data_IF_461351084022
#
_entry.id   IF_461351084022
#
_cell.length_a   1.000
_cell.length_b   1.000
_cell.length_c   1.000
_cell.angle_alpha   90.00
_cell.angle_beta   90.00
_cell.angle_gamma   90.00
#
_symmetry.space_group_name_H-M   'P 1'
#
loop_
_entity.id
_entity.type
_entity.pdbx_description
1 polymer ?
#
# COMPACT_ATOMS: atom_id res chain seq x y z
N UNK A 1 16.76 -28.56 -1.64
CA UNK A 1 15.39 -29.18 -1.44
C UNK A 1 14.70 -28.30 -2.53
N UNK A 2 13.93 -28.97 -3.46
CA UNK A 2 12.77 -28.03 -4.21
C UNK A 2 11.49 -27.63 -3.61
N UNK A 3 11.45 -25.99 -3.82
CA UNK A 3 10.07 -25.56 -3.51
C UNK A 3 9.41 -25.40 -4.55
N UNK A 4 7.89 -25.51 -3.71
CA UNK A 4 6.87 -25.18 -4.45
C UNK A 4 6.57 -24.17 -5.10
N UNK A 5 6.06 -24.14 -6.63
CA UNK A 5 6.19 -22.56 -7.48
C UNK A 5 7.73 -22.73 -8.33
N UNK A 6 8.75 -23.35 -8.18
CA UNK A 6 9.83 -23.96 -9.05
C UNK A 6 9.59 -23.88 -10.78
N UNK A 7 10.52 -23.92 -11.69
CA UNK A 7 10.26 -24.44 -12.93
C UNK A 7 11.37 -25.25 -13.02
N UNK A 8 11.06 -25.91 -13.69
CA UNK A 8 12.17 -27.04 -13.57
C UNK A 8 12.44 -26.07 -15.56
N UNK A 9 13.97 -26.02 -15.24
CA UNK A 9 14.81 -25.38 -16.82
C UNK A 9 15.85 -26.53 -17.25
N UNK A 10 15.52 -27.65 -16.39
CA UNK A 10 16.84 -28.82 -17.21
C UNK A 10 15.84 -30.29 -17.25
N UNK A 11 16.96 -31.08 -17.56
CA UNK A 11 16.26 -32.74 -17.51
C UNK A 11 15.03 -32.98 -16.80
N UNK A 12 14.48 -34.22 -16.88
CA UNK A 12 13.20 -34.51 -16.44
C UNK A 12 13.99 -35.28 -14.93
N UNK A 13 13.09 -35.29 -13.84
CA UNK A 13 13.75 -36.08 -12.42
C UNK A 13 12.90 -36.29 -11.69
N UNK A 14 12.12 -37.20 -10.82
CA UNK A 14 11.59 -37.98 -9.79
C UNK A 14 11.48 -37.11 -8.81
N UNK A 15 10.85 -36.27 -7.89
CA UNK A 15 10.70 -35.63 -6.91
C UNK A 15 9.54 -36.48 -5.55
N UNK A 16 9.45 -36.33 -4.56
CA UNK A 16 8.57 -36.47 -3.33
C UNK A 16 8.14 -35.64 -3.17
N UNK A 17 6.76 -36.07 -2.75
CA UNK A 17 6.12 -33.91 -2.57
C UNK A 17 6.52 -34.35 -0.41
N UNK A 18 6.62 -33.23 -0.15
CA UNK A 18 6.90 -33.62 1.47
C UNK A 18 6.35 -32.39 2.62
N UNK A 19 4.97 -31.58 1.52
CA UNK A 19 4.06 -31.16 2.04
C UNK A 19 3.10 -31.06 1.25
N UNK A 20 1.92 -31.04 1.94
CA UNK A 20 -0.02 -30.37 1.07
C UNK A 20 0.65 -29.25 0.62
N UNK A 21 -0.29 -29.15 -0.57
CA UNK A 21 -0.72 -27.47 -1.08
C UNK A 21 -0.72 -26.63 -0.62
N UNK A 22 -1.73 -26.63 0.36
CA UNK A 22 -1.88 -25.86 2.23
C UNK A 22 -0.30 -25.01 2.44
N UNK A 23 0.00 -26.17 3.10
CA UNK A 23 1.36 -26.21 3.86
C UNK A 23 2.65 -25.29 3.02
N UNK A 24 2.54 -25.47 1.36
CA UNK A 24 3.32 -25.10 0.45
C UNK A 24 4.12 -23.67 0.67
N UNK A 25 5.28 -23.43 0.25
CA UNK A 25 5.99 -22.07 0.13
C UNK A 25 5.07 -21.25 -0.96
N UNK A 26 4.37 -21.83 -1.78
CA UNK A 26 3.93 -21.01 -3.02
C UNK A 26 2.65 -20.41 -1.96
N UNK A 27 1.89 -21.32 -1.58
CA UNK A 27 0.79 -20.80 -0.29
C UNK A 27 0.96 -19.77 0.71
N UNK A 28 2.42 -20.00 1.19
CA UNK A 28 2.67 -19.11 1.90
C UNK A 28 2.90 -18.00 1.45
N UNK A 29 3.41 -17.58 0.09
CA UNK A 29 3.77 -16.37 -0.31
C UNK A 29 2.86 -15.86 -1.24
N UNK A 30 1.51 -16.85 -1.51
CA UNK A 30 -0.25 -16.31 -1.73
C UNK A 30 -0.33 -15.26 -0.34
N UNK A 31 -0.81 -16.03 0.89
CA UNK A 31 -1.27 -15.38 2.01
C UNK A 31 -0.37 -14.40 2.22
N UNK A 32 0.95 -14.09 2.12
CA UNK A 32 1.24 -12.79 2.66
C UNK A 32 0.71 -11.64 1.46
N UNK A 33 0.46 -12.12 0.78
CA UNK A 33 0.45 -11.14 -0.20
C UNK A 33 -1.33 -10.76 0.17
N UNK A 34 -1.83 -11.46 -0.09
CA UNK A 34 -3.29 -11.15 0.25
C UNK A 34 -3.13 -10.35 1.40
N UNK A 35 -2.68 -10.74 2.63
CA UNK A 35 -2.51 -9.79 4.08
C UNK A 35 -1.96 -8.63 4.10
N UNK A 36 -1.41 -8.01 2.64
CA UNK A 36 -0.64 -6.56 2.74
C UNK A 36 -1.82 -6.23 1.55
N UNK A 37 -2.69 -7.14 0.99
CA UNK A 37 -3.54 -6.46 0.21
C UNK A 37 -4.50 -5.42 0.91
N UNK A 38 -4.90 -6.50 1.86
CA UNK A 38 -6.30 -6.19 2.69
C UNK A 38 -6.12 -4.86 3.47
N UNK A 39 -5.17 -4.35 3.63
CA UNK A 39 -4.69 -2.64 4.47
C UNK A 39 -5.18 -1.83 3.86
N UNK A 40 -6.30 -1.14 4.39
CA UNK A 40 -7.19 -0.29 4.69
C UNK A 40 -6.05 1.28 4.93
N UNK A 41 -6.43 2.68 3.76
CA UNK A 41 -5.53 3.90 4.15
C UNK A 41 -6.17 4.29 5.20
N UNK A 42 -5.08 4.74 5.94
CA UNK A 42 -5.30 5.29 7.77
C UNK A 42 -6.12 6.75 7.83
N UNK A 43 -6.00 7.82 6.40
CA UNK A 43 -6.39 9.02 6.75
C UNK A 43 -7.72 8.63 6.39
N UNK A 44 -8.20 8.03 5.34
CA UNK A 44 -9.62 7.98 5.79
C UNK A 44 -10.65 7.66 6.76
N UNK A 45 -9.74 6.30 7.74
CA UNK A 45 -10.19 6.13 9.10
C UNK A 45 -10.44 7.35 10.17
N UNK A 46 -9.46 8.50 10.12
CA UNK A 46 -9.26 9.32 10.85
C UNK A 46 -10.30 10.49 10.04
N UNK A 47 -10.81 10.30 9.37
CA UNK A 47 -11.80 11.52 8.97
C UNK A 47 -13.14 10.94 9.44
N UNK A 48 -13.17 9.70 9.34
CA UNK A 48 -14.41 9.27 9.80
C UNK A 48 -14.53 9.04 11.62
N UNK A 49 -13.04 9.20 12.22
CA UNK A 49 -13.24 9.59 14.08
C UNK A 49 -13.79 10.63 14.17
N UNK A 50 -12.76 11.93 13.06
CA UNK A 50 -13.49 12.85 13.95
C UNK A 50 -14.82 13.29 13.66
N UNK A 51 -15.96 12.79 12.02
CA UNK A 51 -17.24 13.02 11.60
C UNK A 51 -18.32 12.45 13.14
N UNK A 52 -17.56 11.26 14.04
CA UNK A 52 -18.22 10.65 15.58
C UNK A 52 -18.05 12.06 16.34
N UNK A 53 -16.68 12.41 16.48
CA UNK A 53 -16.84 13.51 17.68
C UNK A 53 -17.66 14.89 16.75
N UNK A 54 -17.93 15.46 15.89
CA UNK A 54 -18.42 15.90 15.35
C UNK A 54 -19.74 16.01 15.37
N UNK A 55 -20.44 14.86 15.03
CA UNK A 55 -21.82 14.48 15.41
C UNK A 55 -22.11 14.90 16.62
N UNK A 56 -21.57 14.30 17.81
CA UNK A 56 -21.51 14.55 19.48
C UNK A 56 -21.48 15.75 19.89
N UNK A 57 -20.77 16.35 19.48
CA UNK A 57 -20.49 17.83 19.91
C UNK A 57 -21.98 18.72 19.19
N UNK A 58 -21.90 18.63 18.02
CA UNK A 58 -22.89 19.31 16.61
C UNK A 58 -24.51 18.90 17.72
N UNK A 59 -25.03 17.65 18.00
CA UNK A 59 -26.24 17.14 18.59
C UNK A 59 -26.03 17.83 20.29
N UNK A 60 -24.79 18.29 21.43
CA UNK A 60 -24.83 18.70 22.37
C UNK A 60 -25.35 20.14 21.97
N UNK A 61 -24.82 20.88 20.70
CA UNK A 61 -24.66 22.36 20.91
C UNK A 61 -26.46 22.82 20.23
N UNK A 62 -27.13 21.63 19.51
CA UNK A 62 -28.21 21.69 18.84
C UNK A 62 -28.80 21.31 20.33
N UNK A 63 -29.13 20.65 21.11
CA UNK A 63 -29.78 20.66 22.35
C UNK A 63 -30.20 21.60 23.31
N UNK A 64 -28.58 21.74 23.51
CA UNK A 64 -28.00 23.81 24.23
C UNK A 64 -28.73 24.92 23.67
N UNK A 65 -29.04 24.60 22.34
CA UNK A 65 -29.84 26.30 21.14
C UNK A 65 -31.44 25.69 22.04
N UNK A 66 -31.51 24.33 22.03
CA UNK A 66 -33.36 24.73 22.13
C UNK A 66 -33.66 24.94 23.43
N UNK A 67 -32.84 24.41 24.29
CA UNK A 67 -32.95 24.61 26.43
C UNK A 67 -33.04 25.89 26.55
N UNK A 68 -31.90 26.65 25.96
CA UNK A 68 -31.60 28.07 25.90
C UNK A 68 -32.87 28.92 25.53
N UNK A 69 -33.11 28.53 24.26
CA UNK A 69 -34.34 29.06 23.68
C UNK A 69 -35.64 29.45 23.74
N UNK A 70 -36.05 28.33 24.27
CA UNK A 70 -37.74 26.98 23.60
C UNK A 70 -38.16 27.26 22.70
N UNK A 71 -36.97 27.33 21.41
CA UNK A 71 -37.77 27.08 20.29
C UNK A 71 -36.82 26.17 19.75
N UNK A 72 -37.07 24.95 19.07
CA UNK A 72 -36.73 23.66 18.48
C UNK A 72 -36.23 24.23 16.76
N UNK A 73 -36.59 25.08 16.29
CA UNK A 73 -36.02 25.37 14.68
C UNK A 73 -34.63 26.05 15.15
N UNK A 74 -34.59 26.62 16.49
CA UNK A 74 -32.89 26.90 16.52
C UNK A 74 -31.79 25.99 16.57
N UNK A 75 -32.10 24.49 17.32
CA UNK A 75 -31.65 22.95 17.15
C UNK A 75 -31.46 22.34 15.70
N UNK A 76 -32.55 23.03 15.05
CA UNK A 76 -32.47 22.37 13.88
C UNK A 76 -31.99 22.99 12.87
N UNK A 77 -31.88 24.62 13.39
CA UNK A 77 -30.58 25.38 12.14
C UNK A 77 -29.28 25.29 12.99
N UNK A 78 -28.96 24.58 13.81
CA UNK A 78 -27.38 24.04 14.34
C UNK A 78 -27.18 22.82 13.78
N UNK A 79 -28.01 21.67 13.55
CA UNK A 79 -27.88 21.01 12.63
C UNK A 79 -27.21 20.93 11.33
N UNK A 80 -28.32 21.99 10.76
CA UNK A 80 -28.47 22.19 8.92
C UNK A 80 -26.96 22.82 8.30
N UNK A 81 -26.57 23.86 9.85
CA UNK A 81 -25.38 24.49 9.54
C UNK A 81 -24.09 23.48 9.72
N UNK A 82 -23.87 22.47 10.36
CA UNK A 82 -23.07 21.62 10.83
C UNK A 82 -22.81 20.89 10.21
N UNK A 83 -22.70 20.69 9.14
CA UNK A 83 -22.32 19.85 7.95
C UNK A 83 -21.20 20.06 7.57
N UNK A 84 -20.02 18.91 7.79
CA UNK A 84 -18.58 18.23 7.17
C UNK A 84 -18.20 17.87 5.99
N UNK A 85 -19.49 18.48 4.92
CA UNK A 85 -19.48 18.22 3.71
C UNK A 85 -17.53 18.22 3.03
N UNK A 86 -17.37 19.85 3.22
CA UNK A 86 -15.60 19.55 3.20
C UNK A 86 -14.68 19.11 3.41
N UNK A 87 -14.76 18.68 4.72
CA UNK A 87 -13.91 17.73 5.63
C UNK A 87 -13.90 16.37 5.30
N UNK A 88 -15.16 16.21 4.53
CA UNK A 88 -14.99 14.56 3.98
C UNK A 88 -14.46 14.21 2.70
N UNK A 89 -14.54 15.33 1.85
CA UNK A 89 -13.89 15.34 0.40
C UNK A 89 -12.50 15.80 0.46
N UNK A 90 -11.73 16.31 1.36
CA UNK A 90 -10.42 16.56 1.70
C UNK A 90 -9.18 15.52 0.91
N UNK A 91 -10.09 14.33 1.88
CA UNK A 91 -8.96 13.53 1.85
C UNK A 91 -9.42 12.77 0.13
N UNK A 92 -9.93 12.04 0.20
CA UNK A 92 -10.13 11.38 -1.23
C UNK A 92 -9.81 12.64 -2.67
N UNK A 93 -10.40 13.79 -2.78
CA UNK A 93 -9.69 14.80 -3.70
C UNK A 93 -7.88 14.58 -4.01
N UNK A 94 -7.22 15.07 -2.49
CA UNK A 94 -5.66 14.91 -2.26
C UNK A 94 -5.57 13.63 -2.45
N UNK A 95 -6.23 12.83 -2.44
CA UNK A 95 -5.43 11.40 -2.91
C UNK A 95 -5.88 11.20 -4.58
N UNK A 96 -6.80 11.40 -5.17
CA UNK A 96 -6.82 11.11 -6.56
C UNK A 96 -5.95 12.24 -7.12
N UNK A 97 -5.63 13.58 -6.76
CA UNK A 97 -4.92 14.15 -6.94
C UNK A 97 -3.24 13.95 -7.37
N UNK A 98 -3.00 13.35 -6.34
CA UNK A 98 -1.81 12.71 -6.07
C UNK A 98 -1.85 11.84 -6.76
N UNK A 99 -2.01 10.89 -6.59
CA UNK A 99 -2.15 9.75 -7.99
C UNK A 99 -1.91 9.79 -9.14
N UNK A 100 -2.81 10.67 -10.07
CA UNK A 100 -2.72 11.82 -11.12
C UNK A 100 -1.42 12.22 -11.20
N UNK A 101 -0.89 13.03 -10.14
CA UNK A 101 0.53 13.83 -10.43
C UNK A 101 1.62 12.86 -10.58
N UNK A 102 1.68 11.71 -9.82
CA UNK A 102 2.52 10.66 -10.00
C UNK A 102 2.32 9.74 -11.38
N UNK A 103 1.14 9.14 -11.73
CA UNK A 103 1.31 8.62 -12.88
C UNK A 103 1.50 9.91 -14.07
N UNK A 104 1.63 11.02 -14.39
CA UNK A 104 2.27 11.78 -14.91
C UNK A 104 3.48 11.69 -15.00
N UNK A 105 4.46 11.28 -14.45
CA UNK A 105 5.39 10.43 -13.94
C UNK A 105 6.07 9.98 -14.22
N UNK A 106 5.15 8.09 -14.34
CA UNK A 106 4.96 7.08 -14.68
C UNK A 106 5.15 6.66 -13.50
N UNK A 107 5.19 6.60 -12.78
CA UNK A 107 4.69 6.02 -11.24
C UNK A 107 3.09 5.75 -10.95
N UNK A 108 3.49 3.99 -11.13
CA UNK A 108 1.99 3.35 -11.05
C UNK A 108 1.60 3.32 -9.44
N UNK A 109 0.59 4.03 -8.76
CA UNK A 109 0.23 4.16 -7.80
C UNK A 109 -0.68 2.62 -7.77
N UNK A 110 -0.73 1.60 -6.79
CA UNK A 110 -1.86 0.54 -6.45
C UNK A 110 -2.26 0.40 -5.47
N UNK A 111 -3.30 1.06 -5.19
CA UNK A 111 -4.33 0.97 -3.43
C UNK A 111 -4.53 2.34 -3.27
N UNK A 112 -5.13 2.62 -2.25
CA UNK A 112 -5.74 4.00 -1.84
C UNK A 112 -4.74 4.71 -0.15
N UNK A 113 -4.08 3.38 -0.02
CA UNK A 113 -3.23 3.43 1.45
C UNK A 113 -1.69 3.85 1.21
N UNK A 114 -1.31 3.79 -0.75
CA UNK A 114 0.39 3.96 -0.45
C UNK A 114 0.93 5.03 -0.54
N UNK A 115 0.00 6.30 -1.32
CA UNK A 115 0.77 7.67 -0.87
C UNK A 115 0.30 7.91 0.25
N UNK A 116 -0.21 7.57 1.07
CA UNK A 116 -0.47 8.27 2.38
C UNK A 116 0.89 7.14 3.04
N UNK A 117 1.38 6.48 3.33
CA UNK A 117 2.22 5.04 3.65
C UNK A 117 3.46 5.39 3.09
N UNK A 118 3.98 5.90 1.41
CA UNK A 118 5.13 6.72 1.24
C UNK A 118 5.21 7.68 1.85
N UNK A 119 4.31 8.80 2.33
CA UNK A 119 4.73 10.02 2.60
C UNK A 119 5.27 9.87 4.81
N UNK A 120 4.87 8.84 4.96
CA UNK A 120 5.73 8.24 6.02
C UNK A 120 6.96 7.33 6.18
N UNK A 121 7.03 7.22 5.27
CA UNK A 121 8.56 6.42 5.34
C UNK A 121 9.69 7.03 5.45
N UNK A 122 10.16 6.24 6.75
CA UNK A 122 12.05 6.64 6.71
C UNK A 122 12.96 5.80 5.99
N UNK A 123 12.78 4.90 5.15
CA UNK A 123 13.71 3.92 4.85
C UNK A 123 12.90 2.89 3.69
N UNK A 124 13.98 3.55 2.59
CA UNK A 124 13.45 2.55 1.24
C UNK A 124 14.71 1.59 1.15
N UNK A 125 14.33 0.34 1.29
CA UNK A 125 14.58 -1.19 0.86
C UNK A 125 14.86 -1.55 -0.45
N UNK A 126 16.04 -1.54 -1.01
CA UNK A 126 15.94 -1.66 -2.72
C UNK A 126 16.33 -3.19 -2.75
N UNK A 127 15.34 -4.08 -3.73
CA UNK A 127 16.17 -5.12 -4.14
C UNK A 127 17.33 -5.21 -5.45
N UNK A 128 18.17 -5.65 -5.41
CA UNK A 128 19.15 -5.75 -6.33
C UNK A 128 18.67 -6.19 -7.49
N UNK A 129 18.53 -7.58 -7.38
CA UNK A 129 18.89 -7.89 -8.95
C UNK A 129 16.81 -7.44 -10.19
N UNK A 130 17.25 -7.10 -10.63
CA UNK A 130 16.22 -6.54 -11.63
C UNK A 130 15.75 -5.02 -11.06
N UNK A 131 16.07 -4.54 -9.89
CA UNK A 131 16.02 -3.51 -9.71
C UNK A 131 17.02 -2.43 -9.77
N UNK A 132 17.92 -2.45 -8.83
CA UNK A 132 19.10 -1.68 -9.26
C UNK A 132 19.95 -2.31 -9.87
N UNK A 133 20.12 -3.85 -10.91
CA UNK A 133 20.67 -4.01 -11.75
C UNK A 133 20.00 -4.94 -12.64
N UNK A 134 20.22 -4.89 -13.89
CA UNK A 134 19.24 -5.44 -15.61
C UNK A 134 18.79 -6.61 -15.63
N UNK A 135 19.02 -7.58 -13.85
CA UNK A 135 18.95 -8.49 -13.98
C UNK A 135 19.61 -9.73 -15.22
N UNK A 136 20.34 -9.37 -16.17
CA UNK A 136 21.06 -10.54 -17.27
C UNK A 136 22.85 -10.22 -16.90
N UNK A 137 23.62 -11.42 -16.53
CA UNK A 137 24.44 -11.53 -15.59
C UNK A 137 25.79 -11.30 -17.41
N UNK A 138 26.77 -10.36 -16.91
CA UNK A 138 27.96 -10.35 -17.74
C UNK A 138 28.52 -10.74 -17.32
N UNK A 139 29.48 -11.43 -18.07
CA UNK A 139 31.03 -11.21 -18.21
C UNK A 139 32.04 -9.79 -17.46
N UNK A 140 32.49 -9.71 -16.51
CA UNK A 140 32.90 -8.56 -15.82
C UNK A 140 34.66 -8.76 -16.26
N UNK A 141 35.41 -9.54 -15.92
CA UNK A 141 36.67 -10.06 -15.98
C UNK A 141 36.78 -11.17 -16.63
N UNK A 142 37.96 -11.70 -16.97
CA UNK A 142 38.35 -12.60 -17.18
C UNK A 142 40.63 -12.54 -16.24
N UNK A 143 40.39 -13.08 -14.98
CA UNK A 143 41.92 -13.25 -14.43
C UNK A 143 42.38 -14.89 -14.89
N UNK A 144 43.37 -14.63 -15.96
CA UNK A 144 43.70 -15.89 -16.28
C UNK A 144 45.31 -16.11 -14.54
N UNK A 145 45.40 -17.68 -14.69
CA UNK A 145 46.51 -17.73 -14.11
C UNK A 145 47.39 -17.48 -14.44
N UNK A 146 48.81 -17.37 -13.96
CA UNK A 146 50.41 -16.68 -14.29
C UNK A 146 50.79 -17.42 -15.41
N UNK A 147 51.12 -17.64 -16.88
CA UNK A 147 51.58 -18.17 -17.88
C UNK A 147 50.55 -18.11 -18.43
N UNK A 148 48.96 -17.89 -18.55
CA UNK A 148 48.49 -17.92 -18.98
C UNK A 148 47.86 -16.48 -19.67
N UNK A 149 47.84 -16.56 -21.32
CA UNK A 149 47.33 -15.17 -21.72
C UNK A 149 46.47 -14.89 -22.15
N UNK A 150 45.34 -14.06 -21.90
CA UNK A 150 44.19 -13.53 -22.30
C UNK A 150 44.10 -13.31 -23.59
N UNK A 151 43.00 -15.00 -24.28
CA UNK A 151 42.94 -14.12 -26.40
C UNK A 151 41.88 -13.58 -26.24
N UNK A 152 42.49 -12.09 -26.41
CA UNK A 152 41.41 -11.34 -27.03
C UNK A 152 40.32 -11.88 -27.86
N UNK A 153 39.24 -11.32 -27.19
CA UNK A 153 37.54 -11.73 -28.67
C UNK A 153 37.51 -10.45 -29.18
#
# INVERSE_FOLDING_TARGET
ALRSGAVNAGAAFRMRATASAEASTYAAIVRLAEQAAASRAPLTRLADRFAVLFIAVTAVVAGLAWALSGDPVRALAVLVVATPCPLILAAPIALVAGVGRAAARGVVVKGAGVIERLARIGVVLFDKTGTLTPGRPRLAAIEPAAGLAREAA
#
